data_IF_031041877843
#
_entry.id   IF_031041877843
#
_cell.length_a   1.000
_cell.length_b   1.000
_cell.length_c   1.000
_cell.angle_alpha   90.00
_cell.angle_beta   90.00
_cell.angle_gamma   90.00
#
_symmetry.space_group_name_H-M   'P 1'
#
loop_
_entity.id
_entity.type
_entity.pdbx_description
1 polymer ?
#
# COMPACT_ATOMS: atom_id res chain seq x y z
N UNK A 1 -13.29 -14.30 14.40
CA UNK A 1 -13.60 -13.32 13.04
C UNK A 1 -12.17 -12.51 12.57
N UNK A 2 -12.55 -13.01 11.31
CA UNK A 2 -10.91 -12.57 10.81
C UNK A 2 -11.02 -11.03 10.38
N UNK A 3 -9.71 -10.73 10.73
CA UNK A 3 -8.97 -9.72 10.48
C UNK A 3 -9.99 -8.78 9.69
N UNK A 4 -10.26 -7.57 10.01
CA UNK A 4 -11.30 -6.19 9.75
C UNK A 4 -10.28 -5.43 8.82
N UNK A 5 -10.10 -5.93 7.71
CA UNK A 5 -9.41 -4.76 6.79
C UNK A 5 -10.60 -3.76 5.74
N UNK A 6 -10.28 -2.51 6.26
CA UNK A 6 -11.41 -1.85 5.39
C UNK A 6 -10.23 -0.35 5.08
N UNK A 7 -10.80 -0.91 3.24
CA UNK A 7 -10.30 0.39 2.68
C UNK A 7 -11.05 1.79 1.96
N UNK A 8 -10.69 2.51 1.55
CA UNK A 8 -11.51 3.92 1.50
C UNK A 8 -10.44 4.51 0.59
N UNK A 9 -11.28 4.63 -0.75
CA UNK A 9 -10.60 5.71 -1.83
C UNK A 9 -10.45 7.29 -1.48
N UNK A 10 -9.73 8.13 -1.16
CA UNK A 10 -9.82 9.26 -0.90
C UNK A 10 -9.57 10.02 -2.03
N UNK A 11 -8.82 9.78 -2.92
CA UNK A 11 -8.37 10.49 -3.95
C UNK A 11 -7.79 8.79 -5.20
N UNK A 12 -8.84 9.09 -6.50
CA UNK A 12 -8.08 8.23 -7.42
C UNK A 12 -7.78 9.44 -8.79
N UNK A 13 -7.22 9.90 -9.24
CA UNK A 13 -6.96 10.78 -10.42
C UNK A 13 -6.01 10.58 -10.94
N UNK A 14 -5.90 11.24 -12.59
CA UNK A 14 -5.27 10.54 -13.86
C UNK A 14 -3.37 10.70 -13.74
N UNK A 15 -2.99 10.93 -12.49
CA UNK A 15 -1.51 11.13 -11.94
C UNK A 15 -1.29 10.73 -10.52
N UNK A 16 -2.18 10.63 -9.28
CA UNK A 16 -2.25 10.68 -8.33
C UNK A 16 -3.55 9.62 -7.39
N UNK A 17 -2.89 8.72 -6.70
CA UNK A 17 -4.19 7.88 -6.11
C UNK A 17 -3.74 8.56 -3.94
N UNK A 18 -5.05 8.58 -3.42
CA UNK A 18 -4.47 8.88 -2.32
C UNK A 18 -5.41 7.57 -1.48
N UNK A 19 -5.19 6.43 -0.91
CA UNK A 19 -6.10 5.42 -0.56
C UNK A 19 -5.84 5.39 1.35
N UNK A 20 -7.07 5.29 1.88
CA UNK A 20 -6.64 4.83 3.14
C UNK A 20 -7.53 3.45 3.66
N UNK A 21 -6.38 3.20 4.81
CA UNK A 21 -6.80 1.85 5.18
C UNK A 21 -6.64 1.53 6.80
N UNK A 22 -7.59 0.82 7.40
CA UNK A 22 -7.47 1.00 8.39
C UNK A 22 -7.48 -0.99 9.07
N UNK A 23 -7.18 -1.41 9.91
CA UNK A 23 -7.32 -3.03 10.06
C UNK A 23 -7.47 -2.96 11.71
N UNK A 24 -8.18 -4.09 12.12
CA UNK A 24 -8.16 -4.22 13.42
C UNK A 24 -7.93 -5.91 13.39
N UNK A 25 -6.61 -6.46 14.05
CA UNK A 25 -6.63 -7.99 13.99
C UNK A 25 -7.60 -8.48 15.41
N UNK A 26 -7.51 -9.76 14.64
CA UNK A 26 -8.08 -11.27 15.73
C UNK A 26 -6.63 -12.04 16.26
N UNK A 27 -5.58 -11.43 16.29
CA UNK A 27 -4.47 -11.92 16.22
C UNK A 27 -3.67 -13.21 15.84
N UNK A 28 -4.42 -13.04 14.19
CA UNK A 28 -3.25 -13.87 13.08
C UNK A 28 -2.79 -13.17 12.37
N UNK A 29 -3.06 -11.75 12.34
CA UNK A 29 -2.59 -10.79 11.49
C UNK A 29 -2.94 -11.12 9.86
N UNK A 30 -2.54 -9.90 9.02
CA UNK A 30 -2.50 -10.16 7.51
C UNK A 30 -1.30 -10.53 7.34
N UNK A 31 -1.26 -11.31 5.90
CA UNK A 31 -0.07 -12.19 5.45
C UNK A 31 -0.38 -11.49 3.84
N UNK A 32 0.32 -10.47 3.34
CA UNK A 32 0.49 -10.20 1.84
C UNK A 32 -0.90 -9.99 1.30
N UNK A 33 -1.47 -9.04 2.56
CA UNK A 33 -2.69 -8.77 1.74
C UNK A 33 -2.57 -7.10 0.75
N UNK A 34 -3.27 -7.71 -0.37
CA UNK A 34 -3.76 -6.46 -1.71
C UNK A 34 -3.91 -4.88 -0.84
N UNK A 35 -3.38 -3.80 -0.48
CA UNK A 35 -3.56 -2.64 -0.45
C UNK A 35 -3.84 -1.77 -1.70
N UNK A 36 -3.14 -1.83 -2.40
CA UNK A 36 -3.27 -0.92 -3.76
C UNK A 36 -3.05 -1.65 -4.64
N UNK A 37 -4.40 -1.95 -5.04
CA UNK A 37 -4.47 -3.10 -6.65
C UNK A 37 -4.64 -2.25 -8.09
N UNK A 38 -3.16 -1.85 -8.47
CA UNK A 38 -2.93 -0.75 -9.83
C UNK A 38 -3.95 -1.33 -10.60
N UNK A 39 -4.69 -2.04 -10.86
CA UNK A 39 -5.76 -2.81 -11.87
C UNK A 39 -7.16 -2.25 -11.64
N UNK A 40 -7.31 -1.84 -10.47
CA UNK A 40 -8.27 -1.22 -9.67
C UNK A 40 -8.55 0.09 -9.78
N UNK A 41 -7.39 0.94 -10.09
CA UNK A 41 -7.10 2.27 -10.19
C UNK A 41 -7.77 2.87 -11.84
N UNK A 42 -8.34 4.02 -11.46
CA UNK A 42 -8.99 4.52 -12.87
C UNK A 42 -7.75 4.64 -14.09
N UNK A 43 -8.33 4.78 -15.41
CA UNK A 43 -7.54 4.74 -15.96
C UNK A 43 -6.87 6.22 -16.47
N UNK A 44 -5.88 6.38 -17.22
CA UNK A 44 -5.51 7.87 -17.30
C UNK A 44 -6.77 8.41 -18.21
N UNK A 45 -6.75 9.61 -18.14
CA UNK A 45 -8.27 10.46 -18.46
C UNK A 45 -7.84 10.66 -20.09
N UNK A 46 -6.94 10.86 -20.04
CA UNK A 46 -6.04 11.42 -21.97
C UNK A 46 -5.85 9.98 -22.25
N UNK A 47 -5.28 9.35 -22.25
CA UNK A 47 -4.39 8.01 -23.23
C UNK A 47 -5.40 6.70 -23.04
N UNK A 48 -6.06 7.18 -21.70
CA UNK A 48 -7.37 5.97 -21.57
C UNK A 48 -6.81 4.60 -21.65
N UNK A 49 -5.11 4.76 -21.14
CA UNK A 49 -4.18 3.18 -20.58
C UNK A 49 -4.68 2.98 -18.89
N UNK A 50 -4.88 2.06 -19.02
CA UNK A 50 -4.90 1.05 -17.56
C UNK A 50 -3.80 1.83 -16.67
N UNK A 51 -3.60 1.79 -15.42
CA UNK A 51 -2.66 2.35 -14.72
C UNK A 51 -2.26 0.91 -14.83
N UNK A 52 -0.47 0.88 -14.65
CA UNK A 52 0.13 -0.64 -14.77
C UNK A 52 1.59 -0.46 -13.75
N UNK A 53 1.14 0.75 -12.54
CA UNK A 53 1.93 0.59 -11.45
C UNK A 53 1.75 1.89 -10.57
N UNK A 54 2.80 2.05 -9.66
CA UNK A 54 2.78 2.79 -8.95
C UNK A 54 3.84 3.27 -8.81
N UNK A 55 4.78 4.01 -8.25
CA UNK A 55 5.50 5.20 -7.00
C UNK A 55 5.13 5.15 -5.36
N UNK A 56 5.47 5.13 -5.14
CA UNK A 56 5.12 5.82 -3.11
C UNK A 56 5.68 7.11 -3.20
N UNK A 57 5.17 7.86 -2.91
CA UNK A 57 5.22 9.15 -2.84
C UNK A 57 5.24 9.87 -0.88
N UNK A 58 4.37 9.38 -0.62
CA UNK A 58 3.67 9.14 0.97
C UNK A 58 3.17 8.47 1.58
N UNK A 59 3.35 8.33 3.01
CA UNK A 59 2.82 7.49 3.69
C UNK A 59 3.05 7.90 4.97
N UNK A 60 1.73 8.18 6.02
CA UNK A 60 0.91 8.43 6.92
C UNK A 60 0.46 7.16 7.44
N UNK A 61 0.75 6.58 9.04
CA UNK A 61 0.25 5.94 9.67
C UNK A 61 0.34 5.41 10.91
N UNK A 62 -0.45 5.24 11.71
CA UNK A 62 -0.40 5.06 12.99
C UNK A 62 -0.55 3.34 13.16
N UNK A 63 0.08 2.74 14.03
CA UNK A 63 0.25 1.44 14.50
C UNK A 63 0.10 1.29 15.85
N UNK A 64 -0.93 0.00 16.41
CA UNK A 64 -1.15 0.11 18.33
C UNK A 64 -1.30 -1.71 18.53
N UNK A 65 0.03 -1.81 18.81
CA UNK A 65 0.54 -3.63 19.02
C UNK A 65 0.94 -4.13 18.34
N UNK A 66 0.80 -3.99 16.94
CA UNK A 66 1.25 -4.21 16.05
C UNK A 66 2.71 -3.40 14.70
N UNK A 67 3.15 -4.18 14.59
CA UNK A 67 4.33 -3.37 13.02
C UNK A 67 2.89 -3.72 11.45
N UNK A 68 3.91 -3.14 10.91
CA UNK A 68 3.12 -3.15 9.51
C UNK A 68 4.31 -3.03 8.63
N UNK A 69 4.29 -4.48 7.61
CA UNK A 69 5.56 -4.51 6.99
C UNK A 69 5.01 -4.28 5.60
N UNK A 70 5.06 -3.08 4.55
CA UNK A 70 4.59 -3.00 2.92
C UNK A 70 5.61 -3.72 1.57
N UNK A 71 5.09 -4.54 1.07
CA UNK A 71 5.92 -5.47 -0.11
C UNK A 71 5.16 -4.90 -1.35
N UNK A 72 6.38 -4.97 -2.23
CA UNK A 72 5.60 -4.98 -3.74
C UNK A 72 5.41 -6.67 -4.31
N UNK A 73 4.04 -5.97 -4.81
CA UNK A 73 4.18 -7.48 -4.96
C UNK A 73 4.50 -8.34 -6.56
N UNK A 74 5.51 -9.31 -6.80
CA UNK A 74 5.90 -10.31 -7.57
C UNK A 74 5.68 -11.76 -7.09
N UNK A 75 6.63 -12.26 -7.95
CA UNK A 75 6.72 -14.06 -7.59
C UNK A 75 7.57 -13.87 -6.74
N UNK A 76 8.39 -13.36 -6.00
CA UNK A 76 8.91 -13.33 -4.99
C UNK A 76 8.76 -11.97 -4.54
N UNK A 77 8.21 -11.43 -3.74
CA UNK A 77 7.53 -10.08 -2.90
C UNK A 77 8.66 -9.33 -2.10
N UNK A 78 8.84 -8.22 -2.99
CA UNK A 78 10.29 -7.52 -2.73
C UNK A 78 9.49 -6.36 -1.18
N UNK A 79 10.48 -6.14 0.04
CA UNK A 79 10.07 -5.08 0.84
C UNK A 79 10.38 -3.80 0.49
N UNK A 80 9.00 -2.85 0.80
CA UNK A 80 9.02 -1.57 0.33
C UNK A 80 9.97 -1.20 1.79
N UNK A 81 8.83 -0.93 2.82
CA UNK A 81 8.89 -0.35 3.74
C UNK A 81 8.61 -0.75 5.28
N UNK A 82 8.88 -0.58 6.43
CA UNK A 82 8.37 -1.16 7.69
C UNK A 82 8.20 -0.32 8.65
N UNK A 83 7.08 -0.09 8.71
CA UNK A 83 6.72 0.86 10.13
C UNK A 83 6.45 -0.05 11.33
N UNK A 84 6.99 0.41 12.35
CA UNK A 84 7.44 -0.06 13.70
C UNK A 84 6.41 -0.02 14.14
N UNK A 85 5.78 -0.77 15.35
CA UNK A 85 5.20 -1.17 16.19
C UNK A 85 4.72 0.06 17.17
N UNK A 86 3.69 0.30 17.72
CA UNK A 86 3.62 1.42 18.70
C UNK A 86 4.01 2.67 18.05
N UNK A 87 3.96 3.17 17.29
CA UNK A 87 4.42 4.33 16.64
C UNK A 87 3.55 5.03 15.21
N UNK A 88 3.26 5.87 15.37
CA UNK A 88 2.81 7.09 14.00
C UNK A 88 3.03 8.29 13.42
N UNK A 89 3.81 8.07 12.52
CA UNK A 89 4.85 9.14 11.95
C UNK A 89 3.52 9.16 10.06
N UNK A 90 4.57 10.70 9.79
CA UNK A 90 4.30 10.63 8.25
C UNK A 90 5.44 10.69 8.00
N UNK A 91 5.62 9.72 6.81
CA UNK A 91 6.92 9.63 5.69
C UNK A 91 7.09 9.80 4.72
N UNK A 92 7.72 10.78 4.13
CA UNK A 92 7.32 12.25 3.00
C UNK A 92 8.71 11.66 1.81
N UNK A 93 8.60 10.78 0.74
CA UNK A 93 9.60 10.52 -0.25
C UNK A 93 8.56 11.59 -1.39
N UNK A 94 7.69 12.53 -1.24
CA UNK A 94 7.66 13.06 -2.52
C UNK A 94 8.54 14.03 -3.15
N UNK A 95 9.60 14.59 -2.74
CA UNK A 95 10.73 14.92 -3.65
C UNK A 95 11.38 13.83 -4.85
N UNK A 96 11.25 12.49 -4.35
CA UNK A 96 12.06 11.52 -5.34
C UNK A 96 11.05 10.50 -5.78
N UNK A 97 10.31 9.61 -4.78
CA UNK A 97 9.62 9.06 -4.96
C UNK A 97 10.01 7.40 -5.04
N UNK A 98 9.39 6.90 -4.20
CA UNK A 98 9.91 5.13 -4.46
C UNK A 98 9.37 4.25 -5.28
N UNK A 99 9.78 4.03 -6.13
CA UNK A 99 9.52 3.37 -7.21
C UNK A 99 9.90 1.62 -7.27
N UNK A 100 8.32 0.50 -7.66
CA UNK A 100 8.63 -0.63 -7.90
C UNK A 100 10.33 -1.07 -7.91
N UNK A 101 10.44 -1.67 -7.46
CA UNK A 101 11.71 -2.45 -7.89
C UNK A 101 11.82 -4.26 -8.16
N UNK A 102 11.07 -4.57 -7.66
CA UNK A 102 10.33 -6.04 -8.16
C UNK A 102 10.95 -6.57 -9.23
N UNK A 103 11.20 -7.60 -9.72
CA UNK A 103 11.63 -8.44 -10.88
C UNK A 103 10.68 -8.69 -11.90
N UNK A 104 10.66 -10.06 -11.78
CA UNK A 104 10.27 -11.01 -12.65
C UNK A 104 8.38 -11.00 -12.08
N UNK A 105 7.49 -10.62 -12.85
CA UNK A 105 6.03 -11.32 -12.19
C UNK A 105 5.33 -10.32 -11.28
N UNK A 106 6.21 -9.01 -11.36
CA UNK A 106 5.66 -7.53 -10.86
C UNK A 106 4.13 -7.00 -11.30
N UNK A 107 3.31 -7.20 -10.45
CA UNK A 107 1.77 -6.65 -10.80
C UNK A 107 2.02 -5.07 -10.50
N UNK A 108 2.70 -4.33 -9.96
CA UNK A 108 2.84 -3.04 -9.62
C UNK A 108 2.14 -2.48 -8.18
N UNK A 109 1.68 -3.95 -7.87
CA UNK A 109 0.51 -3.92 -6.54
C UNK A 109 1.49 -3.72 -4.89
N UNK A 110 0.64 -2.98 -4.43
CA UNK A 110 1.51 -3.04 -2.66
C UNK A 110 0.52 -3.64 -1.97
N UNK A 111 1.26 -4.88 -1.35
CA UNK A 111 0.89 -5.75 -0.41
C UNK A 111 1.53 -5.19 1.19
N UNK A 112 0.53 -5.92 2.00
CA UNK A 112 0.94 -5.82 3.42
C UNK A 112 0.93 -6.84 4.12
N UNK A 113 1.14 -6.98 5.53
CA UNK A 113 1.88 -7.94 6.61
C UNK A 113 2.05 -7.46 7.71
N UNK A 114 1.41 -7.60 8.29
CA UNK A 114 1.57 -7.66 9.88
C UNK A 114 2.38 -8.31 10.46
N UNK A 115 3.42 -7.60 11.14
CA UNK A 115 4.09 -8.06 12.55
C UNK A 115 3.63 -7.80 13.97
N UNK A 116 4.08 -9.24 14.85
CA UNK A 116 3.55 -9.21 15.94
C UNK A 116 2.09 -9.23 16.29
N UNK A 117 1.22 -9.10 15.40
CA UNK A 117 0.35 -8.95 15.43
C UNK A 117 -1.01 -9.99 16.61
N UNK A 118 -1.41 -9.30 17.60
CA UNK A 118 -2.94 -9.71 18.88
C UNK A 118 -4.07 -9.26 18.59
N UNK A 119 -4.97 -10.44 19.01
CA UNK A 119 -6.48 -9.65 18.75
C UNK A 119 -6.45 -8.36 19.48
N UNK A 120 -6.83 -7.25 18.81
CA UNK A 120 -7.46 -5.93 19.24
C UNK A 120 -6.57 -4.97 18.79
N UNK A 121 -5.32 -5.53 18.49
CA UNK A 121 -4.45 -4.59 17.68
C UNK A 121 -5.10 -4.02 16.34
N UNK A 122 -4.54 -2.46 16.23
CA UNK A 122 -5.09 -2.00 14.89
C UNK A 122 -3.56 -1.26 14.14
N UNK A 123 -4.15 -1.20 13.04
CA UNK A 123 -3.25 0.39 12.12
C UNK A 123 -4.30 0.64 11.53
N UNK A 124 -3.92 2.14 10.82
CA UNK A 124 -4.07 3.04 10.01
C UNK A 124 -3.04 3.61 8.83
N UNK A 125 -3.65 3.47 8.01
CA UNK A 125 -2.75 3.84 6.94
C UNK A 125 -3.07 4.51 5.94
N UNK A 126 -2.58 6.09 5.87
CA UNK A 126 -2.94 6.61 4.49
C UNK A 126 -2.04 6.66 3.60
N UNK A 127 -2.07 6.18 2.18
CA UNK A 127 -0.75 5.90 0.98
C UNK A 127 -1.34 6.87 -0.06
N UNK A 128 -0.27 8.00 -0.30
CA UNK A 128 -0.03 8.55 -1.64
C UNK A 128 0.88 7.85 -2.63
N UNK A 129 0.14 7.61 -3.89
CA UNK A 129 1.14 7.01 -4.69
C UNK A 129 1.14 7.81 -6.40
N UNK A 130 2.13 7.82 -6.78
CA UNK A 130 2.04 8.23 -8.37
C UNK A 130 1.69 7.56 -8.84
N UNK A 131 0.95 7.31 -9.85
CA UNK A 131 0.43 6.53 -10.96
C UNK A 131 1.18 6.59 -12.19
N UNK A 132 1.42 5.21 -13.41
CA UNK A 132 2.13 5.19 -13.52
C UNK A 132 1.60 3.91 -15.04
N UNK A 133 1.49 4.56 -16.48
CA UNK A 133 0.74 4.03 -17.41
C UNK A 133 1.48 3.28 -18.53
N UNK A 134 1.42 2.34 -19.09
CA UNK A 134 2.35 1.57 -20.14
C UNK A 134 2.63 3.34 -21.35
N UNK A 135 3.83 3.42 -21.91
CA UNK A 135 4.17 3.94 -23.10
C UNK A 135 2.72 3.28 -23.83
N UNK A 136 2.84 4.28 -24.91
CA UNK A 136 1.97 4.00 -25.84
C UNK A 136 3.05 3.93 -26.96
#
# INVERSE_FOLDING_TARGET
MADALTSQVIQDGGRTAVLKFTNISDGTGQSEAVLVDVSSLSADPVTKQSCTGVTLQKITFSNIGMGVELLWDATTNVPLLNLPQDWEDTIDFSDFGIPNNSGSGSTGDILVTTVNATAGDTYLLVITVTKSYASA
#
